data_IF_446183043546
#
_entry.id   IF_446183043546
#
_cell.length_a   1.000
_cell.length_b   1.000
_cell.length_c   1.000
_cell.angle_alpha   90.00
_cell.angle_beta   90.00
_cell.angle_gamma   90.00
#
_symmetry.space_group_name_H-M   'P 1'
#
loop_
_entity.id
_entity.type
_entity.pdbx_description
1 polymer ?
#
# COMPACT_ATOMS: atom_id res chain seq x y z
N UNK A 1 -7.40 -15.84 -16.30
CA UNK A 1 -6.48 -15.76 -15.80
C UNK A 1 -6.82 -14.21 -14.52
N UNK A 2 -7.13 -14.37 -13.34
CA UNK A 2 -7.24 -13.01 -12.48
C UNK A 2 -5.89 -13.14 -12.37
N UNK A 3 -5.15 -11.90 -12.00
CA UNK A 3 -4.07 -11.57 -11.96
C UNK A 3 -4.00 -11.62 -10.11
N UNK A 4 -3.35 -12.67 -9.93
CA UNK A 4 -2.97 -12.75 -8.33
C UNK A 4 -2.10 -11.78 -8.13
N UNK A 5 -2.38 -10.86 -6.92
CA UNK A 5 -1.31 -9.92 -6.86
C UNK A 5 -0.52 -10.17 -6.05
N UNK A 6 0.98 -10.96 -7.22
CA UNK A 6 2.26 -11.62 -6.81
C UNK A 6 2.39 -10.30 -5.96
N UNK A 7 2.18 -10.91 -4.63
CA UNK A 7 3.42 -10.09 -3.26
C UNK A 7 4.35 -9.36 -3.78
N UNK A 8 4.61 -8.51 -4.38
CA UNK A 8 5.55 -7.72 -5.01
C UNK A 8 6.60 -7.72 -4.12
N UNK A 9 7.55 -8.23 -3.74
CA UNK A 9 8.81 -7.92 -2.63
C UNK A 9 9.03 -6.67 -3.20
N UNK A 10 8.26 -5.84 -2.41
CA UNK A 10 8.12 -4.05 -2.21
C UNK A 10 9.66 -3.82 -1.75
N UNK A 11 10.77 -3.95 -2.80
CA UNK A 11 12.21 -2.76 -2.31
C UNK A 11 12.15 -2.55 -1.02
N UNK A 12 12.56 -2.04 -0.22
CA UNK A 12 12.43 -0.59 0.80
C UNK A 12 12.71 0.34 0.08
N UNK A 13 11.76 1.48 -0.54
CA UNK A 13 11.58 2.38 -1.15
C UNK A 13 11.14 2.24 -2.47
N UNK A 14 10.56 1.50 -2.91
CA UNK A 14 9.44 1.37 -4.07
C UNK A 14 8.07 2.05 -3.84
N UNK A 15 8.32 2.92 -4.54
CA UNK A 15 6.77 3.47 -4.29
C UNK A 15 5.70 3.11 -5.03
N UNK A 16 4.71 2.17 -4.65
CA UNK A 16 3.46 1.60 -5.49
C UNK A 16 2.53 2.64 -6.56
N UNK A 17 2.13 2.13 -7.51
CA UNK A 17 1.15 3.11 -8.27
C UNK A 17 -0.34 2.27 -8.26
N UNK A 18 -1.49 3.34 -8.93
CA UNK A 18 -2.69 2.42 -8.68
C UNK A 18 -3.35 1.79 -7.09
N UNK A 19 -2.78 2.42 -5.83
CA UNK A 19 -3.28 2.09 -4.49
C UNK A 19 -4.71 2.03 -4.30
N UNK A 20 -5.31 1.55 -3.75
CA UNK A 20 -6.57 2.27 -3.52
C UNK A 20 -6.53 2.49 -1.85
N UNK A 21 -7.65 3.31 -1.62
CA UNK A 21 -7.18 3.67 -0.15
C UNK A 21 -7.98 2.81 0.44
N UNK A 22 -7.86 2.35 1.64
CA UNK A 22 -8.11 1.01 2.75
C UNK A 22 -7.79 -0.08 2.13
N UNK A 23 -6.94 -0.39 1.00
CA UNK A 23 -6.42 -1.70 0.52
C UNK A 23 -5.38 -1.91 1.39
N UNK A 24 -4.99 -3.31 2.05
CA UNK A 24 -3.94 -3.79 2.78
C UNK A 24 -2.94 -3.61 1.87
N UNK A 25 -1.61 -3.43 2.50
CA UNK A 25 -0.30 -3.03 2.34
C UNK A 25 0.77 -3.85 2.97
N UNK A 26 2.04 -3.88 2.28
CA UNK A 26 3.01 -4.37 3.57
C UNK A 26 4.29 -3.88 2.50
N UNK A 27 5.36 -4.06 3.01
CA UNK A 27 5.51 -3.54 4.34
C UNK A 27 5.33 -1.98 5.55
N UNK A 28 4.28 -1.95 5.88
CA UNK A 28 4.59 -0.47 7.20
C UNK A 28 5.18 0.61 6.33
N UNK A 29 5.60 1.50 6.32
CA UNK A 29 6.12 2.49 5.94
C UNK A 29 6.06 2.69 4.36
N UNK A 30 5.67 1.63 4.05
CA UNK A 30 5.45 1.70 2.12
C UNK A 30 4.65 3.06 1.65
N UNK A 31 5.27 3.94 0.98
CA UNK A 31 4.40 4.83 -0.18
C UNK A 31 3.88 4.37 -1.73
N UNK A 32 2.86 4.99 -2.18
CA UNK A 32 2.05 4.89 -2.97
C UNK A 32 1.18 6.16 -3.50
N UNK A 33 0.34 5.93 -4.56
CA UNK A 33 -0.17 7.46 -5.13
C UNK A 33 -1.49 6.29 -6.09
N UNK A 34 -2.05 6.53 -5.76
CA UNK A 34 -3.58 6.56 -6.24
C UNK A 34 -3.26 6.54 -8.04
N UNK A 35 -4.60 5.37 -8.40
CA UNK A 35 -4.56 6.13 -10.14
C UNK A 35 -4.74 7.55 -10.11
N UNK A 36 -5.12 8.15 -9.25
CA UNK A 36 -5.33 10.01 -9.46
C UNK A 36 -4.37 10.95 -9.27
N UNK A 37 -3.26 9.78 -8.70
CA UNK A 37 -1.77 10.92 -8.32
C UNK A 37 -2.14 10.91 -6.41
N UNK A 38 -2.99 10.68 -5.93
CA UNK A 38 -3.39 10.85 -4.50
C UNK A 38 -2.08 10.05 -3.63
N UNK A 39 -1.26 10.64 -2.54
CA UNK A 39 -0.09 10.24 -1.99
C UNK A 39 -0.70 9.25 -0.99
N UNK A 40 -0.37 8.27 -0.86
CA UNK A 40 -0.37 7.33 0.54
C UNK A 40 0.66 6.90 0.62
N UNK A 41 0.18 6.09 2.37
CA UNK A 41 1.30 5.50 3.11
C UNK A 41 0.36 4.40 3.22
N UNK A 42 1.71 3.28 3.57
CA UNK A 42 1.14 2.23 4.41
C UNK A 42 1.56 2.23 5.97
N UNK A 43 0.56 2.33 6.46
CA UNK A 43 0.43 2.43 7.84
C UNK A 43 -0.30 0.91 8.96
N UNK A 44 0.35 0.76 9.57
CA UNK A 44 -0.51 -0.36 10.55
C UNK A 44 -1.03 0.76 11.76
N UNK A 45 -2.12 0.92 12.11
CA UNK A 45 -2.57 0.99 13.38
C UNK A 45 -3.12 0.35 14.50
N UNK A 46 -2.73 0.97 15.43
CA UNK A 46 -2.44 0.33 16.90
C UNK A 46 -4.37 -0.50 17.29
N UNK A 47 -3.77 -1.88 16.59
CA UNK A 47 -5.30 -2.98 17.21
C UNK A 47 -5.37 -3.46 15.46
N UNK A 48 -4.42 -2.90 14.54
CA UNK A 48 -4.88 -3.45 13.51
C UNK A 48 -3.92 -4.29 12.88
N UNK A 49 -4.29 -5.58 12.50
CA UNK A 49 -3.94 -7.28 12.54
C UNK A 49 -2.60 -6.61 11.07
N UNK A 50 -3.03 -5.67 10.19
CA UNK A 50 -2.26 -5.60 8.82
C UNK A 50 -2.73 -4.50 8.67
N UNK A 51 -1.18 -3.90 8.00
CA UNK A 51 -1.23 -2.44 7.49
C UNK A 51 -2.34 -2.24 5.87
N UNK A 52 -2.40 -0.98 6.05
CA UNK A 52 -3.52 -0.69 4.70
C UNK A 52 -3.20 0.91 4.11
N UNK A 53 -3.17 0.67 3.24
CA UNK A 53 -3.10 2.53 2.17
C UNK A 53 -3.88 3.44 2.99
N UNK A 54 -3.41 4.57 3.61
CA UNK A 54 -4.26 5.72 3.94
C UNK A 54 -3.76 6.65 3.69
N UNK A 55 -4.13 7.84 2.96
CA UNK A 55 -4.12 8.92 2.38
C UNK A 55 -3.00 9.53 3.35
N UNK A 56 -1.77 10.15 3.43
CA UNK A 56 -1.16 10.95 3.75
C UNK A 56 -1.71 12.65 4.00
#
# INVERSE_FOLDING_TARGET
MKPVPTASTVKPGAVQKGVAAGAFCSPPGATGFTGKGDAMRCTIAQGDERARWRAV
#
